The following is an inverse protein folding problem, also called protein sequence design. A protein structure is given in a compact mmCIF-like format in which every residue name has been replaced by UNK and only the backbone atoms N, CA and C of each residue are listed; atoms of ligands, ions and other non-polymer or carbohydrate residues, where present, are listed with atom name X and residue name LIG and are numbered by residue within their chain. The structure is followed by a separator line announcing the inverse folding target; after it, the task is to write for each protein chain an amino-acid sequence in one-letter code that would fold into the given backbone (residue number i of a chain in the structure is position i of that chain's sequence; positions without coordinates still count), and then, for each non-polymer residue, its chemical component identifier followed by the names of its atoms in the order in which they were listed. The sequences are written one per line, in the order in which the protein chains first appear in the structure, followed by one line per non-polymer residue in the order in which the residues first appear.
data_IF_861777975536
#
_entry.id   IF_861777975536
#
_cell.length_a   1.000
_cell.length_b   1.000
_cell.length_c   1.000
_cell.angle_alpha   90.00
_cell.angle_beta   90.00
_cell.angle_gamma   90.00
#
_symmetry.space_group_name_H-M   'P 1'
#
loop_
_entity.id
_entity.type
_entity.pdbx_description
1 polymer ?
#
# COMPACT_ATOMS: atom_id res chain seq x y z
N UNK A 1 22.61 10.08 -6.38
CA UNK A 1 20.74 9.53 -6.00
C UNK A 1 21.44 8.83 -4.29
N UNK A 2 21.19 10.13 -3.45
CA UNK A 2 21.74 9.45 -1.64
C UNK A 2 20.36 8.84 -1.25
N UNK A 3 21.07 8.28 -0.07
CA UNK A 3 20.11 7.42 0.81
C UNK A 3 18.46 7.68 0.84
N UNK A 4 18.52 8.80 1.44
CA UNK A 4 17.22 9.45 1.68
C UNK A 4 16.12 9.43 -0.37
N UNK A 5 16.82 9.62 -0.59
CA UNK A 5 15.61 9.75 -2.43
C UNK A 5 16.01 8.52 -2.63
N UNK A 6 16.65 7.47 -2.24
CA UNK A 6 16.46 5.58 -2.83
C UNK A 6 15.54 5.13 -1.26
N UNK A 7 15.13 5.77 -0.26
CA UNK A 7 14.23 5.37 0.90
C UNK A 7 12.74 5.84 0.34
N UNK A 8 13.10 6.61 -0.39
CA UNK A 8 11.25 7.57 -1.15
C UNK A 8 11.16 6.83 -2.03
N UNK A 9 11.91 6.41 -3.29
CA UNK A 9 11.59 5.44 -3.80
C UNK A 9 10.97 3.94 -3.76
N UNK A 10 11.82 3.90 -2.75
CA UNK A 10 11.47 2.46 -2.28
C UNK A 10 9.76 2.29 -2.04
N UNK A 11 9.51 3.21 -1.07
CA UNK A 11 8.16 3.77 -0.73
C UNK A 11 7.70 3.86 -1.72
N UNK A 12 7.54 4.41 -2.47
CA UNK A 12 6.56 5.10 -3.51
C UNK A 12 6.26 3.66 -4.11
N UNK A 13 7.15 2.66 -4.62
CA UNK A 13 7.26 1.35 -5.24
C UNK A 13 6.53 0.61 -4.57
N UNK A 14 6.54 0.69 -2.90
CA UNK A 14 5.65 -0.36 -1.81
C UNK A 14 4.60 -0.06 -2.37
N UNK A 15 4.13 1.30 -1.68
CA UNK A 15 2.61 2.23 -1.87
C UNK A 15 2.06 1.43 -2.99
N UNK A 16 2.67 1.52 -4.42
CA UNK A 16 2.02 1.00 -5.58
C UNK A 16 2.02 -0.36 -5.31
N UNK A 17 2.42 -1.22 -4.91
CA UNK A 17 3.01 -2.73 -5.02
C UNK A 17 1.57 -3.32 -4.11
N UNK A 18 1.24 -2.69 -2.78
CA UNK A 18 0.19 -3.25 -2.16
C UNK A 18 -1.23 -2.41 -2.33
N UNK A 19 -1.00 -1.45 -2.89
CA UNK A 19 -2.18 -1.37 -3.67
C UNK A 19 -3.21 -1.89 -4.97
N UNK A 20 -2.31 -2.01 -6.01
CA UNK A 20 -2.12 -3.51 -6.09
C UNK A 20 -2.58 -4.79 -6.09
N UNK A 21 -1.91 -4.92 -5.25
CA UNK A 21 -1.99 -6.39 -4.78
C UNK A 21 -3.54 -6.28 -3.80
N UNK A 22 -4.04 -5.17 -3.30
CA UNK A 22 -5.24 -4.87 -2.38
C UNK A 22 -6.78 -5.27 -3.79
N UNK A 23 -6.21 -4.14 -4.64
CA UNK A 23 -7.45 -4.22 -5.65
C UNK A 23 -7.64 -5.31 -6.47
N UNK A 24 -6.76 -6.28 -6.72
CA UNK A 24 -6.68 -7.77 -7.36
C UNK A 24 -7.29 -8.76 -6.79
N UNK A 25 -7.11 -8.68 -5.27
CA UNK A 25 -7.57 -9.43 -4.21
C UNK A 25 -9.13 -8.85 -4.00
N UNK A 26 -9.02 -7.58 -3.81
CA UNK A 26 -10.61 -7.00 -4.05
C UNK A 26 -11.82 -7.83 -5.02
N UNK A 27 -10.97 -7.53 -6.19
CA UNK A 27 -11.66 -7.97 -7.68
C UNK A 27 -12.21 -9.57 -7.13
N UNK A 28 -11.08 -10.57 -7.29
CA UNK A 28 -11.29 -11.66 -7.18
C UNK A 28 -12.20 -12.40 -5.85
N UNK A 29 -12.17 -11.82 -4.71
CA UNK A 29 -13.09 -12.00 -3.79
C UNK A 29 -14.69 -11.07 -4.26
N UNK A 30 -14.95 -10.20 -5.14
CA UNK A 30 -15.91 -9.48 -5.66
C UNK A 30 -16.90 -10.78 -6.68
N UNK A 31 -16.01 -11.60 -7.44
CA UNK A 31 -15.99 -12.56 -8.75
C UNK A 31 -16.31 -13.47 -8.01
N UNK A 32 -15.70 -13.92 -6.71
CA UNK A 32 -15.94 -15.35 -6.12
C UNK A 32 -17.31 -14.87 -5.54
N UNK A 33 -18.18 -13.59 -5.43
CA UNK A 33 -19.71 -13.17 -4.64
C UNK A 33 -18.78 -13.39 -2.67
N UNK A 34 -17.45 -13.23 -2.52
CA UNK A 34 -17.38 -12.88 -1.44
C UNK A 34 -18.06 -11.93 -0.70
N UNK A 35 -17.86 -10.79 -1.34
CA UNK A 35 -17.94 -9.59 -1.35
C UNK A 35 -18.83 -8.82 -2.21
N UNK A 36 -19.79 -7.72 -1.73
CA UNK A 36 -21.09 -7.29 -2.72
C UNK A 36 -20.15 -6.17 -2.49
N UNK A 37 -19.36 -5.15 -3.42
CA UNK A 37 -18.57 -4.30 -3.79
C UNK A 37 -19.16 -3.01 -4.31
N UNK A 38 -20.40 -3.38 -5.32
CA UNK A 38 -21.83 -2.24 -5.63
C UNK A 38 -22.49 -1.43 -4.01
N UNK A 39 -22.63 -2.45 -2.62
CA UNK A 39 -22.78 -2.03 -1.55
C UNK A 39 -21.74 -1.40 -1.23
N UNK A 40 -21.09 -1.97 -0.89
CA UNK A 40 -19.20 -1.24 -0.18
C UNK A 40 -19.55 -0.03 -0.71
N UNK A 41 -19.61 0.31 -2.16
CA UNK A 41 -19.19 1.64 -2.89
C UNK A 41 -20.16 2.39 -2.51
N UNK A 42 -21.41 2.24 -2.40
CA UNK A 42 -22.29 3.46 -1.47
C UNK A 42 -21.21 4.22 -0.19
N UNK A 43 -20.12 3.22 0.29
CA UNK A 43 -19.52 3.82 1.51
C UNK A 43 -18.06 4.16 1.09
N UNK A 44 -17.46 3.39 -0.42
CA UNK A 44 -16.52 3.84 -0.74
C UNK A 44 -16.40 4.79 -2.47
N UNK A 45 -16.40 6.16 -1.90
CA UNK A 45 -16.88 7.38 -2.70
C UNK A 45 -15.56 8.28 -3.07
N UNK A 46 -14.13 7.82 -2.46
CA UNK A 46 -13.40 8.20 -2.54
C UNK A 46 -12.58 8.76 -1.42
N UNK A 47 -11.67 9.60 -1.11
CA UNK A 47 -11.04 10.39 0.26
C UNK A 47 -12.47 10.76 1.16
N UNK A 48 -11.95 10.49 2.24
CA UNK A 48 -12.84 11.25 2.93
C UNK A 48 -14.61 9.62 3.30
N UNK A 49 -14.19 8.84 2.64
CA UNK A 49 -15.57 7.80 2.61
C UNK A 49 -14.69 6.40 3.50
N UNK A 50 -16.15 6.25 4.75
CA UNK A 50 -15.72 5.04 5.59
C UNK A 50 -14.79 4.12 4.61
N UNK A 51 -15.17 3.31 4.03
CA UNK A 51 -13.99 2.28 3.58
C UNK A 51 -13.12 2.49 2.67
N UNK A 52 -12.84 3.63 1.66
CA UNK A 52 -11.63 4.29 1.27
C UNK A 52 -10.38 4.80 2.48
N UNK A 53 -11.38 5.37 3.41
CA UNK A 53 -10.19 5.83 4.94
C UNK A 53 -10.02 4.91 5.68
N UNK A 54 -10.83 3.68 6.05
CA UNK A 54 -10.20 2.59 6.29
C UNK A 54 -8.78 1.86 5.90
N UNK A 55 -9.64 1.55 4.66
CA UNK A 55 -8.26 0.91 3.59
C UNK A 55 -6.39 1.66 3.69
N UNK A 56 -7.06 2.81 2.82
CA UNK A 56 -5.89 3.90 3.07
C UNK A 56 -5.13 3.69 4.07
N UNK A 57 -5.50 4.33 6.02
CA UNK A 57 -5.03 4.03 6.89
C UNK A 57 -4.51 2.37 7.17
N UNK A 58 -4.73 1.89 6.91
CA UNK A 58 -4.15 0.56 6.96
C UNK A 58 -2.89 0.13 5.83
N UNK A 59 -2.86 0.80 4.62
CA UNK A 59 -2.16 0.95 3.44
C UNK A 59 -0.81 1.58 4.41
N UNK A 60 -1.26 2.80 4.91
CA UNK A 60 -0.15 3.79 5.66
C UNK A 60 0.40 2.85 6.65
N UNK A 61 0.23 2.28 7.60
CA UNK A 61 0.35 1.50 9.06
C UNK A 61 1.01 -0.03 8.12
N UNK A 62 0.80 -0.49 7.55
CA UNK A 62 1.64 -1.29 6.59
C UNK A 62 2.84 -0.62 6.05
N UNK A 63 3.21 0.87 4.96
CA UNK A 63 4.34 1.22 4.68
C UNK A 63 4.66 1.94 6.24
N UNK A 64 4.33 1.95 7.16
CA UNK A 64 5.29 2.25 8.60
C UNK A 64 5.78 1.18 9.23
N UNK A 65 5.21 0.13 9.31
CA UNK A 65 5.99 -1.11 9.75
C UNK A 65 6.91 -1.87 8.81
N UNK A 66 6.89 -1.31 7.30
CA UNK A 66 8.21 -1.74 6.50
C UNK A 66 8.88 -0.72 6.25
N UNK A 67 9.53 0.52 7.44
CA UNK A 67 10.17 1.76 7.19
C UNK A 67 11.57 0.84 7.95
N UNK A 68 11.71 0.15 8.73
CA UNK A 68 12.93 -0.42 9.17
C UNK A 68 13.48 -1.19 7.95
N UNK A 69 12.53 -2.18 7.68
CA UNK A 69 12.87 -3.41 6.55
C UNK A 69 13.45 -2.33 5.29
N UNK A 70 13.55 -0.68 4.75
CA UNK A 70 13.39 -0.50 3.48
C UNK A 70 14.53 0.36 4.59
N UNK A 71 14.96 1.20 5.69
CA UNK A 71 16.36 1.54 6.02
C UNK A 71 17.30 0.24 5.87
N UNK A 72 17.12 -0.87 6.42
CA UNK A 72 17.97 -1.91 6.14
C UNK A 72 18.53 -2.13 4.50
N UNK A 73 17.67 -1.97 3.57
CA UNK A 73 17.65 -2.24 2.42
C UNK A 73 18.56 -1.13 1.67
N UNK A 74 18.24 0.16 2.27
CA UNK A 74 18.85 1.28 1.66
C UNK A 74 20.35 1.37 2.89
N UNK A 75 20.41 0.82 3.92
CA UNK A 75 21.66 0.81 4.86
C UNK A 75 23.06 -0.57 3.75
N UNK A 76 22.20 -1.83 3.12
CA UNK A 76 23.21 -2.53 2.51
C UNK A 76 23.43 -2.44 1.29
N UNK A 77 22.69 -1.37 0.59
CA UNK A 77 23.03 -0.77 -0.63
C UNK A 77 23.62 0.18 -1.34
N UNK A 78 24.08 1.18 -0.11
CA UNK A 78 24.99 2.01 0.61
C UNK A 78 26.41 1.79 0.81
N UNK A 79 26.71 0.25 1.51
CA UNK A 79 27.60 -0.14 2.32
C UNK A 79 28.65 -1.05 0.97
N UNK A 80 27.65 -1.58 0.17
CA UNK A 80 28.06 -2.00 -0.92
C UNK A 80 29.14 -1.28 -2.61
N UNK A 81 28.36 -0.04 -2.35
CA UNK A 81 29.40 1.06 -3.00
C UNK A 81 30.80 1.77 -2.99
#
# INVERSE_FOLDING_TARGET
MNGDELKKQIKDIVRTAIQHGFNRSFCALEEAKAIDSKKMREHYKGVGSRYYDIVSKEMELTEEQLDCVIDEIVTSAMKGR
#
